data_IF_758457789936
#
_entry.id   IF_758457789936
#
_cell.length_a   1.000
_cell.length_b   1.000
_cell.length_c   1.000
_cell.angle_alpha   90.00
_cell.angle_beta   90.00
_cell.angle_gamma   90.00
#
_symmetry.space_group_name_H-M   'P 1'
#
loop_
_entity.id
_entity.type
_entity.pdbx_description
1 polymer ?
#
# COMPACT_ATOMS: atom_id res chain seq x y z
N UNK A 1 -1.03 4.65 -11.26
CA UNK A 1 0.26 4.42 -11.63
C UNK A 1 -0.09 4.43 -13.69
N UNK A 2 0.97 5.71 -13.95
CA UNK A 2 1.34 5.59 -15.19
C UNK A 2 2.55 4.80 -15.37
N UNK A 3 2.53 3.59 -15.56
CA UNK A 3 3.52 2.46 -15.81
C UNK A 3 4.58 2.96 -17.23
N UNK A 4 4.11 4.20 -17.92
CA UNK A 4 5.36 4.52 -18.92
C UNK A 4 5.89 5.18 -18.48
N UNK A 5 5.69 6.01 -17.60
CA UNK A 5 6.73 6.83 -16.78
C UNK A 5 8.00 5.99 -15.90
N UNK A 6 7.35 5.18 -15.88
CA UNK A 6 8.34 4.41 -14.83
C UNK A 6 9.36 2.88 -15.52
N UNK A 7 9.07 2.88 -16.86
CA UNK A 7 9.84 2.02 -17.34
C UNK A 7 11.57 1.51 -17.23
N UNK A 8 12.63 2.85 -16.65
CA UNK A 8 13.46 2.28 -16.43
C UNK A 8 13.74 1.29 -15.02
N UNK A 9 12.30 0.91 -14.31
CA UNK A 9 12.52 0.72 -13.16
C UNK A 9 12.16 -1.12 -13.27
N UNK A 10 13.29 -1.80 -12.89
CA UNK A 10 12.60 -3.48 -13.22
C UNK A 10 11.58 -4.01 -13.45
N UNK A 11 11.00 -3.97 -12.04
CA UNK A 11 9.67 -4.28 -11.88
C UNK A 11 8.40 -3.71 -12.39
N UNK A 12 8.77 -2.26 -12.78
CA UNK A 12 7.51 -1.72 -13.61
C UNK A 12 7.71 -2.61 -15.24
N UNK A 13 8.53 -2.27 -15.39
CA UNK A 13 8.97 -2.85 -16.72
C UNK A 13 8.28 -3.95 -17.18
N UNK A 14 8.86 -4.95 -16.24
CA UNK A 14 7.65 -6.55 -16.17
C UNK A 14 6.37 -6.72 -16.10
N UNK A 15 5.95 -5.62 -15.00
CA UNK A 15 4.44 -5.42 -14.95
C UNK A 15 3.77 -5.00 -16.19
N UNK A 16 4.56 -4.05 -16.64
CA UNK A 16 4.28 -3.40 -18.12
C UNK A 16 3.94 -4.71 -19.40
N UNK A 17 5.62 -5.19 -19.42
CA UNK A 17 5.36 -6.38 -20.26
C UNK A 17 4.23 -7.18 -20.07
N UNK A 18 3.46 -7.73 -18.57
CA UNK A 18 2.63 -8.66 -18.36
C UNK A 18 1.22 -7.64 -18.71
N UNK A 19 0.89 -6.48 -18.89
CA UNK A 19 -0.06 -5.87 -19.37
C UNK A 19 -0.29 -6.00 -20.95
N UNK A 20 0.96 -5.88 -21.55
CA UNK A 20 1.12 -5.94 -22.75
C UNK A 20 0.84 -7.28 -23.56
N UNK A 21 1.37 -8.34 -23.04
CA UNK A 21 1.20 -9.66 -23.12
C UNK A 21 -0.89 -10.26 -23.32
N UNK A 22 -1.18 -9.42 -21.84
CA UNK A 22 -2.46 -9.43 -21.87
C UNK A 22 -3.35 -9.02 -22.91
N UNK A 23 -3.04 -7.71 -23.55
CA UNK A 23 -3.52 -7.20 -24.28
C UNK A 23 -3.88 -7.62 -25.72
N UNK A 24 -2.31 -8.01 -26.49
CA UNK A 24 -2.06 -8.97 -27.37
C UNK A 24 -2.81 -10.73 -27.30
N UNK A 25 -2.90 -10.88 -25.88
CA UNK A 25 -3.90 -12.76 -26.28
C UNK A 25 -4.91 -13.10 -26.77
N UNK A 26 -6.05 -11.83 -26.73
CA UNK A 26 -6.99 -11.84 -27.02
C UNK A 26 -8.12 -12.41 -25.77
N UNK A 27 -7.72 -12.80 -24.86
CA UNK A 27 -8.23 -12.87 -23.38
C UNK A 27 -9.14 -11.78 -23.05
N UNK A 28 -10.37 -12.16 -22.70
CA UNK A 28 -11.03 -11.09 -21.99
C UNK A 28 -10.47 -10.52 -20.79
N UNK A 29 -9.67 -9.63 -20.63
CA UNK A 29 -9.41 -9.23 -19.38
C UNK A 29 -10.05 -7.61 -18.61
N UNK A 30 -9.37 -7.50 -17.06
CA UNK A 30 -9.83 -6.64 -16.09
C UNK A 30 -8.93 -6.45 -15.47
N UNK A 31 -7.70 -5.34 -15.65
CA UNK A 31 -6.72 -5.06 -14.94
C UNK A 31 -6.73 -3.96 -14.07
N UNK A 32 -6.27 -4.35 -12.66
CA UNK A 32 -6.21 -3.45 -11.38
C UNK A 32 -5.20 -2.42 -11.49
N UNK A 33 -5.02 -1.43 -11.28
CA UNK A 33 -3.46 -1.27 -10.51
C UNK A 33 -3.67 -0.28 -9.75
N UNK A 34 -2.99 -1.29 -8.23
CA UNK A 34 -3.55 -0.74 -6.87
C UNK A 34 -2.60 0.23 -6.60
N UNK A 35 -2.91 0.95 -5.45
CA UNK A 35 -1.81 2.38 -5.11
C UNK A 35 -1.27 1.36 -3.81
N UNK A 36 -2.10 0.90 -3.13
CA UNK A 36 -1.08 0.05 -2.02
C UNK A 36 -2.28 -0.56 -0.88
N UNK A 37 -1.99 -1.16 -0.02
CA UNK A 37 -2.00 -2.66 1.02
C UNK A 37 -2.61 -1.57 2.57
N UNK A 38 -3.44 -1.94 2.78
CA UNK A 38 -3.33 -1.61 4.23
C UNK A 38 -2.89 -2.99 5.16
N UNK A 39 -2.19 -3.81 4.78
CA UNK A 39 -1.36 -5.06 5.36
C UNK A 39 -0.21 -4.53 5.39
N UNK A 40 0.56 -4.13 4.44
CA UNK A 40 1.60 -3.85 4.38
C UNK A 40 2.13 -2.76 5.52
N UNK A 41 1.08 -1.66 5.85
CA UNK A 41 1.53 -0.57 6.84
C UNK A 41 1.14 -1.08 8.42
N UNK A 42 0.71 -2.64 8.46
CA UNK A 42 1.37 -2.72 9.55
C UNK A 42 2.59 -3.18 10.11
N UNK A 43 3.33 -3.61 9.16
CA UNK A 43 4.84 -4.08 9.61
C UNK A 43 6.07 -2.75 9.28
N UNK A 44 5.57 -1.96 8.21
CA UNK A 44 6.06 -0.45 8.24
C UNK A 44 5.70 0.53 9.25
N UNK A 45 4.79 0.58 9.85
CA UNK A 45 4.28 1.57 11.06
C UNK A 45 4.13 0.87 12.35
N UNK A 46 3.15 -0.19 12.32
CA UNK A 46 2.35 -0.43 13.09
C UNK A 46 3.67 -1.31 14.65
N UNK A 47 4.18 -2.25 13.75
CA UNK A 47 5.32 -2.97 14.75
C UNK A 47 5.93 -2.53 15.04
N UNK A 48 6.83 -1.63 14.23
CA UNK A 48 8.17 -0.37 14.53
C UNK A 48 7.73 0.32 16.20
N UNK A 49 6.42 0.95 15.74
CA UNK A 49 6.28 2.00 17.01
C UNK A 49 6.10 0.74 18.28
N UNK A 50 5.25 -0.07 18.40
CA UNK A 50 5.21 -1.11 19.28
C UNK A 50 6.35 -1.98 19.88
N UNK A 51 7.65 -1.93 19.55
CA UNK A 51 9.38 -2.66 19.32
C UNK A 51 10.34 -1.26 19.54
N UNK A 52 9.02 -0.29 19.56
CA UNK A 52 10.65 0.72 19.62
C UNK A 52 11.62 1.16 18.68
N UNK A 53 11.33 0.89 17.19
CA UNK A 53 11.68 0.53 16.03
C UNK A 53 12.11 1.84 15.48
N UNK A 54 12.88 2.16 14.97
CA UNK A 54 12.75 3.40 14.10
C UNK A 54 11.89 3.24 12.36
N UNK A 55 11.36 4.37 12.18
CA UNK A 55 10.66 4.13 11.17
C UNK A 55 11.07 4.96 10.49
N UNK A 56 11.57 4.86 8.98
CA UNK A 56 12.39 5.39 8.26
C UNK A 56 11.17 5.77 6.76
N UNK A 57 11.13 7.23 6.87
CA UNK A 57 10.47 8.00 5.93
C UNK A 57 11.51 8.82 4.65
N UNK A 58 10.73 9.14 3.40
CA UNK A 58 11.26 9.64 2.56
C UNK A 58 10.83 11.04 2.02
N UNK A 59 9.68 10.69 2.05
CA UNK A 59 8.90 11.95 1.85
C UNK A 59 7.57 12.02 2.33
N UNK A 60 7.00 13.24 3.08
CA UNK A 60 6.04 13.51 4.05
C UNK A 60 4.54 14.10 3.28
N UNK A 61 4.92 14.20 1.76
CA UNK A 61 3.96 15.71 1.12
C UNK A 61 3.40 14.07 0.08
N UNK A 62 3.24 13.18 0.13
CA UNK A 62 2.90 12.19 -0.80
C UNK A 62 1.71 11.19 -0.17
N UNK A 63 0.66 11.89 -0.39
CA UNK A 63 -0.31 11.25 -0.03
C UNK A 63 -0.72 9.48 -1.10
N UNK A 64 -0.82 8.79 -0.39
CA UNK A 64 -1.25 7.41 -0.62
C UNK A 64 -2.98 7.23 -0.70
N UNK A 65 -3.38 6.64 -1.27
CA UNK A 65 -5.01 5.77 -1.53
C UNK A 65 -4.67 4.45 -1.09
N UNK A 66 -4.61 4.01 0.00
CA UNK A 66 -4.40 2.84 0.57
C UNK A 66 -6.05 1.93 0.66
N UNK A 67 -5.85 0.54 0.00
CA UNK A 67 -7.21 -0.21 0.64
C UNK A 67 -6.73 -1.54 1.17
N UNK A 68 -7.67 -2.46 1.63
CA UNK A 68 -7.63 -3.46 2.49
C UNK A 68 -8.09 -4.37 1.29
N UNK A 69 -7.09 -5.47 1.37
CA UNK A 69 -7.21 -6.49 0.28
C UNK A 69 -8.72 -7.42 0.12
N UNK A 70 -9.57 -7.18 0.98
CA UNK A 70 -10.13 -8.04 1.19
C UNK A 70 -11.42 -7.49 0.60
N UNK A 71 -11.37 -5.84 0.33
CA UNK A 71 -12.11 -4.54 -0.23
C UNK A 71 -11.92 -5.10 -1.58
N UNK A 72 -10.56 -5.06 -2.10
CA UNK A 72 -10.00 -5.37 -3.67
C UNK A 72 -10.88 -6.53 -4.29
N UNK A 73 -11.03 -7.56 -3.46
CA UNK A 73 -11.54 -8.94 -3.90
C UNK A 73 -12.50 -8.69 -3.89
N UNK A 74 -13.68 -7.60 -3.48
CA UNK A 74 -14.95 -6.71 -4.10
C UNK A 74 -14.91 -6.77 -5.42
N UNK A 75 -14.18 -6.03 -5.62
CA UNK A 75 -13.53 -5.23 -6.79
C UNK A 75 -13.28 -6.14 -8.43
N UNK A 76 -12.94 -7.15 -7.28
CA UNK A 76 -12.22 -8.09 -8.44
C UNK A 76 -13.59 -9.01 -9.01
N UNK A 77 -14.80 -9.25 -7.94
CA UNK A 77 -15.17 -9.97 -8.04
C UNK A 77 -16.86 -9.36 -8.84
N UNK A 78 -16.89 -7.96 -8.62
CA UNK A 78 -18.08 -7.04 -9.31
C UNK A 78 -17.25 -7.04 -10.81
N UNK A 79 -16.15 -6.79 -11.08
CA UNK A 79 -15.76 -6.70 -12.66
C UNK A 79 -15.82 -8.06 -13.72
N UNK A 80 -16.34 -9.22 -12.80
CA UNK A 80 -16.57 -10.97 -13.12
C UNK A 80 -17.85 -10.59 -13.45
N UNK A 81 -18.87 -9.65 -13.09
CA UNK A 81 -20.29 -9.43 -13.27
C UNK A 81 -20.30 -8.34 -14.31
N UNK A 82 -19.75 -7.40 -14.83
CA UNK A 82 -19.89 -6.45 -15.70
C UNK A 82 -19.14 -6.07 -16.59
N UNK A 83 -20.02 -6.54 -17.56
CA UNK A 83 -19.53 -6.79 -19.20
C UNK A 83 -18.79 -5.31 -19.37
N UNK A 84 -19.12 -4.09 -19.02
CA UNK A 84 -18.29 -2.72 -19.17
C UNK A 84 -17.02 -2.73 -18.64
N UNK A 85 -16.72 -3.87 -17.68
CA UNK A 85 -15.16 -3.55 -17.44
C UNK A 85 -14.47 -4.28 -18.38
N UNK A 86 -14.75 -5.18 -19.41
CA UNK A 86 -13.95 -5.76 -19.81
C UNK A 86 -12.80 -5.51 -20.84
N UNK A 87 -11.99 -5.49 -21.14
CA UNK A 87 -10.79 -5.13 -21.80
C UNK A 87 -10.50 -3.62 -20.85
N UNK A 88 -10.53 -3.77 -19.75
CA UNK A 88 -10.38 -2.00 -19.43
C UNK A 88 -9.24 -2.09 -18.35
N UNK A 89 -8.70 -1.30 -18.13
CA UNK A 89 -7.79 -0.96 -17.36
C UNK A 89 -8.46 0.35 -15.85
N UNK A 90 -8.01 -0.20 -14.69
CA UNK A 90 -8.60 0.52 -13.56
C UNK A 90 -7.33 1.12 -12.69
N UNK A 91 -7.69 2.28 -12.27
CA UNK A 91 -6.81 2.72 -10.75
C UNK A 91 -7.55 2.64 -9.77
N UNK A 92 -7.38 1.47 -8.94
CA UNK A 92 -7.99 1.18 -7.99
C UNK A 92 -7.43 1.82 -6.40
N UNK A 93 -7.56 2.52 -5.43
CA UNK A 93 -7.30 2.63 -4.04
C UNK A 93 -8.20 3.10 -3.37
N UNK A 94 -7.99 3.29 -1.83
CA UNK A 94 -8.85 3.41 -1.41
C UNK A 94 -9.98 5.02 -1.55
N UNK A 95 -10.36 5.33 -0.66
CA UNK A 95 -11.64 6.82 -0.55
C UNK A 95 -10.91 7.66 -0.08
N UNK A 96 -10.08 8.05 0.74
CA UNK A 96 -9.18 8.52 1.53
C UNK A 96 -7.93 8.34 1.09
N UNK A 97 -7.07 9.14 0.85
CA UNK A 97 -5.50 9.94 0.49
C UNK A 97 -4.77 9.71 1.92
N UNK A 98 -3.62 9.10 2.69
CA UNK A 98 -3.35 9.27 3.77
C UNK A 98 -1.78 9.79 3.03
N UNK A 99 -1.16 10.82 4.45
CA UNK A 99 0.24 10.56 4.37
C UNK A 99 0.92 10.33 5.28
N UNK A 100 2.04 9.73 4.94
CA UNK A 100 2.84 8.82 5.89
C UNK A 100 3.28 9.61 7.49
N UNK A 101 2.98 10.78 8.00
CA UNK A 101 2.67 11.28 8.87
C UNK A 101 1.36 11.25 9.62
N UNK A 102 0.36 11.05 9.07
CA UNK A 102 -1.06 10.92 9.22
C UNK A 102 -0.97 9.63 9.88
N UNK A 103 -0.04 8.14 9.11
CA UNK A 103 -0.43 6.78 9.43
C UNK A 103 0.24 6.70 10.78
N UNK A 104 1.40 7.08 10.63
CA UNK A 104 2.06 7.46 11.78
C UNK A 104 1.31 7.98 13.35
N UNK A 105 0.93 8.97 13.26
CA UNK A 105 0.26 9.71 14.20
C UNK A 105 -1.10 8.89 14.83
N UNK A 106 -1.32 8.04 13.87
CA UNK A 106 -2.42 6.92 14.07
C UNK A 106 -2.06 5.76 14.94
N UNK A 107 -0.80 5.66 13.88
CA UNK A 107 -0.50 4.13 15.46
C UNK A 107 0.34 4.93 16.78
N UNK A 108 0.83 6.20 16.73
CA UNK A 108 0.99 6.42 17.69
C UNK A 108 0.13 6.36 19.08
N UNK A 109 -1.20 7.18 18.48
CA UNK A 109 -2.38 6.97 19.20
C UNK A 109 -2.69 6.20 19.83
N UNK A 110 -2.67 4.56 18.83
CA UNK A 110 -3.47 3.70 19.23
C UNK A 110 -2.36 2.61 19.85
N UNK A 111 -0.86 3.02 20.13
CA UNK A 111 -0.36 2.22 20.62
C UNK A 111 0.41 3.00 22.12
N UNK A 112 -0.23 4.09 21.71
CA UNK A 112 0.05 4.67 23.24
C UNK A 112 1.52 5.15 23.61
N UNK A 113 2.46 5.29 22.48
CA UNK A 113 3.59 5.05 22.60
C UNK A 113 3.91 6.56 21.20
N UNK A 114 4.83 6.95 21.38
CA UNK A 114 5.87 7.68 20.45
C UNK A 114 6.28 6.94 19.16
N UNK A 115 6.41 7.30 18.23
CA UNK A 115 7.17 6.83 16.98
C UNK A 115 9.26 7.68 17.09
N UNK A 116 9.88 6.46 16.78
CA UNK A 116 11.54 6.56 16.81
C UNK A 116 11.17 6.91 14.73
N UNK A 117 10.91 8.53 14.47
CA UNK A 117 11.26 8.75 12.98
C UNK A 117 12.57 9.17 12.62
N UNK A 118 12.80 8.17 11.32
CA UNK A 118 14.04 8.69 10.48
C UNK A 118 13.77 9.14 9.59
N UNK A 119 14.37 10.62 8.94
CA UNK A 119 14.29 10.74 7.14
C UNK A 119 15.88 10.29 6.83
N UNK A 120 15.15 9.68 5.71
CA UNK A 120 16.32 9.64 4.48
C UNK A 120 15.94 10.51 3.12
N UNK A 121 17.09 11.32 2.95
CA UNK A 121 17.00 12.21 1.79
C UNK A 121 16.38 11.34 0.63
N UNK A 122 16.02 11.64 -0.24
CA UNK A 122 15.85 10.72 -1.75
C UNK A 122 16.87 11.20 -2.23
N UNK A 123 18.14 11.68 -2.46
CA UNK A 123 19.30 11.96 -2.89
C UNK A 123 20.51 10.72 -2.54
N UNK A 124 20.04 10.26 -1.04
CA UNK A 124 21.09 9.61 -0.58
C UNK A 124 20.67 7.91 -1.09
N UNK A 125 19.42 7.64 -1.13
CA UNK A 125 18.82 6.79 -1.62
C UNK A 125 19.36 6.63 -3.12
N UNK A 126 18.64 7.36 -4.14
CA UNK A 126 19.68 7.10 -5.99
C UNK A 126 20.58 7.06 -5.60
N UNK A 127 21.97 7.42 -4.63
CA UNK A 127 23.39 7.41 -4.79
C UNK A 127 24.07 5.92 -4.09
N UNK A 128 22.68 5.19 -3.09
CA UNK A 128 22.68 3.57 -3.13
C UNK A 128 22.22 2.98 -3.46
N UNK A 129 21.06 2.54 -4.63
CA UNK A 129 20.70 2.32 -5.39
C UNK A 129 21.96 1.73 -6.19
N UNK A 130 22.57 2.45 -6.96
CA UNK A 130 24.01 2.30 -7.76
C UNK A 130 24.53 1.17 -6.92
N UNK A 131 25.25 1.22 -5.78
CA UNK A 131 26.04 -0.20 -5.19
C UNK A 131 25.37 -1.29 -4.26
N UNK A 132 24.18 -0.82 -4.18
CA UNK A 132 23.39 -2.25 -3.87
C UNK A 132 22.80 -3.11 -4.49
N UNK A 133 22.66 -3.36 -5.63
CA UNK A 133 22.73 -4.46 -6.65
C UNK A 133 23.42 -5.16 -6.22
N UNK A 134 24.89 -5.39 -5.91
CA UNK A 134 25.49 -6.43 -6.03
C UNK A 134 25.17 -7.56 -4.64
N UNK A 135 24.16 -7.15 -4.04
CA UNK A 135 23.97 -8.05 -2.94
C UNK A 135 22.42 -8.53 -3.25
N UNK A 136 22.01 -9.62 -2.65
CA UNK A 136 20.89 -10.10 -2.72
C UNK A 136 19.70 -9.16 -1.86
N UNK A 137 20.31 -8.88 -0.72
CA UNK A 137 20.02 -7.90 0.60
C UNK A 137 19.70 -6.45 -0.25
N UNK A 138 20.41 -6.11 -1.07
CA UNK A 138 20.21 -4.81 -1.92
C UNK A 138 19.33 -4.87 -2.84
N UNK A 139 18.99 -6.07 -3.71
CA UNK A 139 17.59 -5.59 -4.48
C UNK A 139 16.33 -5.76 -3.76
N UNK A 140 16.07 -6.20 -2.79
CA UNK A 140 15.02 -6.02 -1.97
C UNK A 140 14.92 -4.52 -1.39
N UNK A 141 15.63 -3.78 -1.40
CA UNK A 141 15.94 -2.31 -0.81
C UNK A 141 16.11 -1.54 -1.86
N UNK A 142 16.67 -2.17 -3.52
CA UNK A 142 16.70 -1.08 -4.39
C UNK A 142 14.94 -1.22 -5.49
N UNK A 143 14.59 -2.59 -4.84
CA UNK A 143 12.89 -2.17 -5.15
C UNK A 143 12.09 -1.47 -4.28
N UNK A 144 12.34 -1.55 -3.50
CA UNK A 144 11.71 -0.68 -2.59
C UNK A 144 11.66 1.20 -2.71
N UNK A 145 13.08 1.66 -2.50
CA UNK A 145 13.19 2.81 -3.01
C UNK A 145 12.84 3.31 -4.43
N UNK A 146 12.92 2.36 -5.69
CA UNK A 146 12.10 2.47 -6.64
C UNK A 146 10.92 2.71 -6.30
N UNK A 147 10.38 1.92 -5.86
CA UNK A 147 8.63 2.09 -5.61
C UNK A 147 8.27 3.68 -4.33
N UNK A 148 9.30 4.22 -3.89
CA UNK A 148 9.59 5.31 -3.29
C UNK A 148 9.19 6.27 -4.20
N UNK A 149 10.19 6.38 -5.24
CA UNK A 149 10.29 6.90 -6.14
C UNK A 149 8.87 7.56 -6.93
N UNK A 150 8.01 6.25 -7.52
CA UNK A 150 7.02 6.47 -7.79
C UNK A 150 5.54 6.62 -6.84
N UNK A 151 5.62 6.43 -5.43
CA UNK A 151 5.22 7.43 -4.74
C UNK A 151 5.25 8.85 -4.72
N UNK A 152 6.30 9.26 -4.82
CA UNK A 152 6.46 11.14 -5.03
C UNK A 152 6.08 11.32 -6.10
N UNK A 153 5.26 10.67 -6.72
CA UNK A 153 4.93 11.19 -8.29
C UNK A 153 3.22 11.68 -7.84
N UNK A 154 2.64 12.79 -7.61
CA UNK A 154 1.37 13.53 -7.49
C UNK A 154 0.47 13.23 -8.48
N UNK A 155 0.08 11.49 -7.45
CA UNK A 155 -1.23 10.68 -8.63
C UNK A 155 -2.43 11.83 -7.93
N UNK A 156 -2.64 12.32 -9.00
CA UNK A 156 -4.72 12.87 -9.26
C UNK A 156 -5.35 11.77 -8.88
N UNK A 157 -5.73 11.06 -8.24
CA UNK A 157 -6.18 9.70 -8.03
C UNK A 157 -7.56 9.82 -7.70
N UNK A 158 -8.02 10.91 -6.70
CA UNK A 158 -9.58 11.16 -5.98
C UNK A 158 -10.23 11.51 -7.13
N UNK A 159 -10.33 12.27 -8.40
CA UNK A 159 -11.05 12.39 -9.32
C UNK A 159 -11.36 10.72 -9.70
N UNK A 160 -10.66 10.33 -10.36
CA UNK A 160 -10.44 8.81 -11.07
C UNK A 160 -11.03 7.60 -9.91
N UNK A 161 -11.22 7.71 -9.04
CA UNK A 161 -11.27 7.08 -7.77
C UNK A 161 -12.91 7.15 -7.70
N UNK A 162 -13.47 8.30 -7.94
CA UNK A 162 -14.77 8.56 -7.55
C UNK A 162 -15.70 8.05 -8.69
N UNK A 163 -15.53 7.82 -10.03
CA UNK A 163 -16.09 7.70 -11.20
C UNK A 163 -15.60 5.72 -11.19
N UNK A 164 -14.50 4.94 -10.49
CA UNK A 164 -14.41 3.91 -10.28
C UNK A 164 -15.47 3.11 -9.60
N UNK A 165 -15.98 3.87 -7.75
CA UNK A 165 -16.87 3.02 -6.94
C UNK A 165 -18.38 2.92 -7.84
N UNK A 166 -18.74 4.06 -8.53
CA UNK A 166 -19.37 4.45 -9.46
C UNK A 166 -20.07 2.74 -10.82
N UNK A 167 -18.80 3.17 -11.04
CA UNK A 167 -18.57 1.98 -12.38
C UNK A 167 -18.62 0.53 -11.82
N UNK A 168 -18.36 0.46 -10.51
CA UNK A 168 -18.19 -1.23 -9.89
C UNK A 168 -19.65 -1.17 -8.90
N UNK A 169 -20.24 -0.55 -8.61
CA UNK A 169 -21.66 -0.35 -8.05
C UNK A 169 -21.07 -0.20 -6.48
N UNK A 170 -20.39 -0.26 -5.71
CA UNK A 170 -19.51 -0.23 -4.66
C UNK A 170 -19.96 1.16 -3.85
N UNK A 171 -20.60 1.51 -2.91
CA UNK A 171 -20.38 2.50 -1.93
C UNK A 171 -19.61 2.68 -0.87
N UNK A 172 -18.33 4.09 -1.52
CA UNK A 172 -17.72 4.07 -0.75
C UNK A 172 -17.73 3.72 0.42
N UNK A 173 -18.85 4.15 1.69
CA UNK A 173 -18.80 3.78 3.03
C UNK A 173 -18.97 2.22 3.48
N UNK A 174 -18.96 1.61 2.42
CA UNK A 174 -18.79 -0.05 2.94
C UNK A 174 -17.15 -0.58 2.73
N UNK A 175 -16.24 0.25 1.99
CA UNK A 175 -14.84 0.46 2.36
C UNK A 175 -14.26 0.35 3.40
N UNK A 176 -13.74 -0.51 4.09
CA UNK A 176 -13.13 -0.43 5.50
C UNK A 176 -12.17 0.73 5.40
N UNK A 177 -12.21 1.74 6.52
CA UNK A 177 -11.02 2.77 6.66
C UNK A 177 -10.09 2.24 7.74
N UNK A 178 -9.21 3.41 7.07
CA UNK A 178 -7.59 2.70 7.91
C UNK A 178 -7.43 2.59 9.38
N UNK A 179 -8.19 3.81 9.90
CA UNK A 179 -8.53 3.96 11.17
C UNK A 179 -9.03 2.56 12.03
N UNK A 180 -10.82 2.10 11.41
CA UNK A 180 -11.20 0.79 11.99
C UNK A 180 -10.34 -0.28 11.55
N UNK A 181 -9.69 -0.15 10.59
CA UNK A 181 -8.41 -1.27 10.14
C UNK A 181 -7.29 -1.64 11.39
N UNK A 182 -6.50 -0.12 11.78
CA UNK A 182 -5.75 -0.06 12.75
C UNK A 182 -6.17 -0.62 14.35
N UNK A 183 -7.13 0.17 14.36
CA UNK A 183 -7.92 -0.28 15.25
C UNK A 183 -8.07 -1.71 15.89
N UNK A 184 -8.76 -2.08 15.35
CA UNK A 184 -8.97 -3.93 14.84
C UNK A 184 -8.20 -4.80 15.00
N UNK A 185 -6.73 -4.31 14.36
CA UNK A 185 -5.75 -4.75 14.42
C UNK A 185 -4.65 -4.57 16.20
N UNK A 186 -4.92 -3.10 16.45
CA UNK A 186 -4.62 -3.75 17.85
C UNK A 186 -5.08 -3.98 19.07
N UNK A 187 -6.76 -3.87 18.91
CA UNK A 187 -7.40 -4.27 19.32
C UNK A 187 -7.30 -5.97 19.51
N UNK A 188 -6.89 -6.45 18.58
CA UNK A 188 -6.40 -8.50 18.46
C UNK A 188 -5.42 -8.78 19.02
N UNK A 189 -4.57 -8.08 19.10
CA UNK A 189 -2.75 -7.27 19.22
C UNK A 189 -3.08 -7.88 21.41
N UNK A 190 -3.47 -6.64 21.57
CA UNK A 190 -3.81 -6.38 23.22
C UNK A 190 -4.88 -7.21 23.89
N UNK A 191 -5.47 -8.16 22.65
CA UNK A 191 -6.34 -9.49 23.44
C UNK A 191 -5.32 -10.42 23.36
N UNK A 192 -4.84 -10.93 22.33
CA UNK A 192 -3.85 -11.94 22.28
C UNK A 192 -2.63 -11.77 23.70
N UNK A 193 -2.31 -10.73 23.73
CA UNK A 193 -1.16 -10.70 24.73
C UNK A 193 -0.99 -10.77 26.35
N UNK A 194 -2.65 -9.91 26.29
CA UNK A 194 -3.44 -10.45 27.78
C UNK A 194 -3.55 -11.92 27.92
N UNK A 195 -4.27 -12.91 27.06
CA UNK A 195 -4.63 -14.65 27.01
C UNK A 195 -3.24 -15.09 27.13
N UNK A 196 -2.06 -14.61 26.72
CA UNK A 196 -0.95 -15.06 26.82
C UNK A 196 -0.50 -15.02 28.57
N UNK A 197 -0.42 -13.77 28.81
CA UNK A 197 -0.05 -13.29 29.73
C UNK A 197 -0.87 -14.00 31.23
N UNK A 198 -2.20 -14.37 31.14
CA UNK A 198 -2.83 -14.98 31.34
C UNK A 198 -2.64 -16.53 31.72
N UNK A 199 -1.97 -17.50 31.13
CA UNK A 199 -1.30 -18.96 30.46
C UNK A 199 -0.27 -19.00 31.51
N UNK A 200 0.63 -17.58 31.14
CA UNK A 200 1.75 -17.61 31.95
C UNK A 200 1.70 -18.13 33.76
N UNK A 201 0.89 -16.88 34.22
CA UNK A 201 0.27 -16.61 35.56
C UNK A 201 0.04 -18.52 36.08
N UNK A 202 -1.03 -18.64 35.61
CA UNK A 202 -1.64 -20.55 35.86
C UNK A 202 -0.43 -21.59 35.97
N UNK A 203 0.79 -21.45 36.02
CA UNK A 203 1.75 -22.27 35.45
C UNK A 203 2.72 -21.68 36.42
#
# INVERSE_FOLDING_TARGET
LNLEQFSNIPLMEMKQGIEIKLKQSKIPYTIFRLSGFYQGLIEQYAIPILEDLPIWITNENTSVSYMDTQDIAKFCLRALQLPQTVNKTFFLGGPKGWLSSEIIKLCEQLAGQSAQVKRIPISILKLSSNFLGFFEWGQNISDRLAFVEILNVENNFSKSTFDLYKTFKIDPVEIVQLDDYFLEYFVRLLKRLRDINFEDVQK
#
